data_IF_200818806056
#
_entry.id   IF_200818806056
#
_cell.length_a   1.000
_cell.length_b   1.000
_cell.length_c   1.000
_cell.angle_alpha   90.00
_cell.angle_beta   90.00
_cell.angle_gamma   90.00
#
_symmetry.space_group_name_H-M   'P 1'
#
loop_
_entity.id
_entity.type
_entity.pdbx_description
1 polymer ?
#
# COMPACT_ATOMS: atom_id res chain seq x y z
N UNK A 1 13.97 25.36 10.32
CA UNK A 1 12.39 26.00 9.96
C UNK A 1 12.34 26.09 8.53
N UNK A 2 11.66 25.11 7.41
CA UNK A 2 11.70 25.43 6.31
C UNK A 2 10.56 25.93 6.02
N UNK A 3 10.20 27.72 5.04
CA UNK A 3 9.58 28.83 5.16
C UNK A 3 7.78 27.86 4.67
N UNK A 4 7.10 28.51 5.34
CA UNK A 4 6.01 28.00 5.10
C UNK A 4 5.17 27.99 4.02
N UNK A 5 5.88 28.87 2.92
CA UNK A 5 5.80 28.39 1.34
C UNK A 5 6.02 27.68 0.71
N UNK A 6 7.20 26.65 1.28
CA UNK A 6 7.35 25.51 0.43
C UNK A 6 7.14 24.23 1.00
N UNK A 7 6.85 24.42 2.52
CA UNK A 7 5.80 23.77 2.85
C UNK A 7 4.50 23.15 2.18
N UNK A 8 3.70 24.55 2.03
CA UNK A 8 2.81 24.01 1.57
C UNK A 8 2.09 23.45 0.17
N UNK A 9 3.84 23.32 -0.68
CA UNK A 9 3.62 22.95 -1.81
C UNK A 9 4.26 21.27 -1.44
N UNK A 10 4.20 20.83 -1.04
CA UNK A 10 4.71 19.10 -0.46
C UNK A 10 3.95 18.59 0.08
N UNK A 11 3.89 17.42 -0.58
CA UNK A 11 2.83 16.38 -0.05
C UNK A 11 3.84 15.31 0.79
N UNK A 12 5.00 15.48 0.41
CA UNK A 12 5.87 14.19 1.54
C UNK A 12 5.54 14.18 2.83
N UNK A 13 4.82 15.19 3.66
CA UNK A 13 4.28 15.10 5.40
C UNK A 13 3.46 14.56 5.09
N UNK A 14 2.34 14.71 4.49
CA UNK A 14 1.00 13.77 4.34
C UNK A 14 1.48 12.15 4.40
N UNK A 15 2.58 11.59 3.13
CA UNK A 15 2.88 10.27 2.94
C UNK A 15 3.34 9.78 4.23
N UNK A 16 4.33 10.81 4.98
CA UNK A 16 5.38 10.54 6.03
C UNK A 16 4.50 9.89 7.40
N UNK A 17 3.15 10.88 7.72
CA UNK A 17 2.58 10.95 8.88
C UNK A 17 1.12 10.00 8.73
N UNK A 18 0.17 9.58 7.52
CA UNK A 18 -0.43 8.68 6.89
C UNK A 18 0.46 7.13 7.14
N UNK A 19 1.61 7.04 6.75
CA UNK A 19 1.76 5.86 6.79
C UNK A 19 2.42 5.28 8.33
N UNK A 20 3.05 6.23 9.27
CA UNK A 20 3.23 6.64 10.51
C UNK A 20 1.94 6.00 11.14
N UNK A 21 0.94 6.62 11.25
CA UNK A 21 -0.34 6.10 11.65
C UNK A 21 -1.00 4.98 10.98
N UNK A 22 -0.50 4.12 10.14
CA UNK A 22 -1.22 3.10 9.35
C UNK A 22 0.00 2.12 9.96
N UNK A 23 1.15 2.39 10.18
CA UNK A 23 2.14 1.07 10.88
C UNK A 23 1.10 0.96 12.82
N UNK A 24 0.65 2.03 12.80
CA UNK A 24 0.10 2.05 14.45
C UNK A 24 -1.23 1.59 14.43
N UNK A 25 -1.98 2.04 13.41
CA UNK A 25 -3.50 0.97 13.00
C UNK A 25 -3.14 -0.74 12.86
N UNK A 26 -2.08 -1.11 12.06
CA UNK A 26 -1.67 -2.13 11.27
C UNK A 26 -2.06 -3.43 12.99
N UNK A 27 -0.49 -2.92 13.72
CA UNK A 27 -0.19 -3.19 14.68
C UNK A 27 -1.23 -3.27 15.92
N UNK A 28 -1.50 -2.20 16.23
CA UNK A 28 -3.05 -2.32 17.14
C UNK A 28 -3.92 -3.61 16.67
N UNK A 29 -4.61 -3.50 16.02
CA UNK A 29 -5.43 -4.17 15.13
C UNK A 29 -5.18 -5.61 15.19
N UNK A 30 -3.96 -5.85 14.57
CA UNK A 30 -3.65 -7.27 14.37
C UNK A 30 -3.01 -7.65 16.06
N UNK A 31 -3.37 -7.17 16.95
CA UNK A 31 -3.21 -7.40 18.29
C UNK A 31 -4.58 -7.59 18.94
N UNK A 32 -5.53 -6.87 18.36
CA UNK A 32 -7.27 -6.74 19.06
C UNK A 32 -7.77 -7.78 18.58
N UNK A 33 -6.62 -8.16 17.47
CA UNK A 33 -7.92 -9.35 16.33
C UNK A 33 -7.57 -10.68 17.49
N UNK A 34 -5.81 -10.72 17.88
CA UNK A 34 -5.73 -11.35 18.32
C UNK A 34 -6.46 -12.07 19.70
N UNK A 35 -6.31 -11.22 20.14
CA UNK A 35 -6.99 -10.93 21.83
C UNK A 35 -9.00 -11.37 21.35
N UNK A 36 -9.42 -10.58 20.85
CA UNK A 36 -10.48 -10.72 21.38
C UNK A 36 -11.13 -12.18 20.16
N UNK A 37 -10.00 -12.86 19.27
CA UNK A 37 -10.97 -14.31 18.70
C UNK A 37 -10.13 -14.86 19.96
N UNK A 38 -8.91 -14.92 20.50
CA UNK A 38 -8.82 -16.18 21.81
C UNK A 38 -10.06 -16.16 22.61
N UNK A 39 -10.76 -14.72 23.50
CA UNK A 39 -11.38 -14.50 24.37
C UNK A 39 -12.61 -15.47 23.49
N UNK A 40 -12.78 -14.98 22.06
CA UNK A 40 -14.15 -15.49 21.84
C UNK A 40 -14.80 -17.12 21.66
N UNK A 41 -13.48 -17.38 21.15
CA UNK A 41 -12.64 -19.03 20.91
C UNK A 41 -12.86 -19.32 22.28
N UNK A 42 -12.14 -19.40 22.80
CA UNK A 42 -12.22 -19.91 24.68
C UNK A 42 -13.13 -20.19 25.32
N UNK A 43 -14.54 -18.93 25.35
CA UNK A 43 -15.72 -18.79 25.92
C UNK A 43 -16.80 -19.71 24.79
N UNK A 44 -16.63 -20.66 23.62
CA UNK A 44 -17.25 -21.19 22.26
C UNK A 44 -17.20 -22.78 23.15
N UNK A 45 -15.74 -22.91 23.21
CA UNK A 45 -14.95 -24.17 23.29
C UNK A 45 -14.85 -25.34 24.63
N UNK A 46 -15.30 -25.91 25.62
CA UNK A 46 -14.92 -26.34 26.95
C UNK A 46 -13.14 -26.81 26.86
N UNK A 47 -12.71 -27.11 25.53
CA UNK A 47 -11.08 -27.69 25.17
C UNK A 47 -10.64 -26.27 24.26
N UNK A 48 -10.31 -25.21 24.16
CA UNK A 48 -9.57 -24.65 22.79
C UNK A 48 -8.37 -25.06 22.67
N UNK A 49 -8.30 -25.27 21.44
CA UNK A 49 -6.73 -25.68 21.21
C UNK A 49 -6.47 -24.65 20.13
N UNK A 50 -5.30 -24.63 19.86
CA UNK A 50 -4.77 -23.48 18.99
C UNK A 50 -4.75 -23.57 17.76
N UNK A 51 -5.43 -24.61 17.03
CA UNK A 51 -6.18 -24.25 15.85
C UNK A 51 -7.18 -23.86 15.97
N UNK A 52 -8.31 -24.17 16.46
CA UNK A 52 -9.79 -23.51 16.89
C UNK A 52 -9.77 -21.91 16.53
N UNK A 53 -8.30 -21.65 17.82
CA UNK A 53 -8.61 -19.80 17.48
C UNK A 53 -7.40 -19.38 16.36
N UNK A 54 -6.76 -20.12 15.58
CA UNK A 54 -5.89 -20.01 14.31
C UNK A 54 -7.13 -19.69 13.41
N UNK A 55 -8.00 -21.00 14.01
CA UNK A 55 -9.18 -20.51 12.43
C UNK A 55 -9.91 -19.61 12.57
N UNK A 56 -10.49 -19.72 14.07
CA UNK A 56 -11.19 -18.04 14.06
C UNK A 56 -11.01 -16.38 13.54
N UNK A 57 -9.32 -16.24 13.71
CA UNK A 57 -8.39 -15.45 13.09
C UNK A 57 -7.96 -15.70 12.21
N UNK A 58 -8.03 -16.50 11.41
CA UNK A 58 -7.88 -16.49 9.65
C UNK A 58 -9.66 -16.64 9.12
N UNK A 59 -10.14 -16.72 9.39
CA UNK A 59 -11.78 -16.71 9.17
C UNK A 59 -12.28 -15.12 9.09
N UNK A 60 -11.79 -14.27 10.35
CA UNK A 60 -11.46 -12.55 10.04
C UNK A 60 -10.91 -12.57 9.24
N UNK A 61 -9.90 -12.74 9.16
CA UNK A 61 -9.09 -11.70 8.34
C UNK A 61 -8.94 -12.66 6.97
N UNK A 62 -9.55 -13.19 6.28
CA UNK A 62 -9.97 -13.63 5.15
C UNK A 62 -11.52 -12.93 4.80
N UNK A 63 -12.52 -12.17 5.55
CA UNK A 63 -13.20 -11.70 5.71
C UNK A 63 -13.02 -9.95 5.65
N UNK A 64 -12.22 -9.40 6.35
CA UNK A 64 -11.88 -8.18 5.88
C UNK A 64 -11.09 -8.25 5.03
N UNK A 65 -10.22 -8.75 4.94
CA UNK A 65 -9.38 -8.47 3.47
C UNK A 65 -10.03 -8.80 2.12
N UNK A 66 -11.03 -9.48 2.34
CA UNK A 66 -12.20 -9.79 0.68
C UNK A 66 -12.71 -8.56 0.80
N UNK A 67 -13.11 -7.61 1.64
CA UNK A 67 -14.04 -6.28 1.64
C UNK A 67 -13.39 -5.20 1.57
N UNK A 68 -11.87 -5.69 2.23
CA UNK A 68 -10.48 -4.57 1.86
C UNK A 68 -10.26 -4.45 0.43
N UNK A 69 -10.22 -5.70 -0.08
CA UNK A 69 -9.51 -5.93 -1.96
C UNK A 69 -10.52 -5.62 -2.97
N UNK A 70 -11.86 -6.22 -2.68
CA UNK A 70 -12.89 -5.98 -3.43
C UNK A 70 -14.02 -4.41 -3.26
N UNK A 71 -14.49 -3.70 -2.03
CA UNK A 71 -15.01 -2.83 -1.97
C UNK A 71 -14.59 -1.74 -2.87
N UNK A 72 -13.56 -0.99 -2.27
CA UNK A 72 -12.78 -0.06 -3.18
C UNK A 72 -12.65 -0.23 -5.13
N UNK A 73 -13.14 -0.92 -5.44
CA UNK A 73 -12.66 -1.00 -7.08
C UNK A 73 -13.30 -0.25 -7.43
N UNK A 74 -14.92 -0.28 -7.49
CA UNK A 74 -15.89 0.24 -8.23
C UNK A 74 -15.76 2.42 -7.74
N UNK A 75 -15.40 2.15 -6.60
CA UNK A 75 -15.34 3.38 -6.00
C UNK A 75 -13.70 4.22 -6.32
N UNK A 76 -12.88 3.38 -6.42
CA UNK A 76 -11.50 3.71 -7.02
C UNK A 76 -11.69 4.53 -8.43
N UNK A 77 -12.21 3.87 -9.15
CA UNK A 77 -12.26 3.91 -10.67
C UNK A 77 -12.97 5.81 -10.51
N UNK A 78 -14.34 5.25 -9.83
CA UNK A 78 -15.35 6.72 -9.93
C UNK A 78 -14.31 8.06 -9.86
N UNK A 79 -13.63 7.50 -8.23
CA UNK A 79 -12.76 8.71 -8.11
C UNK A 79 -11.45 9.36 -8.77
N UNK A 80 -11.08 8.20 -9.28
CA UNK A 80 -10.15 8.44 -10.67
C UNK A 80 -10.42 9.29 -11.59
N UNK A 81 -11.67 9.41 -12.15
CA UNK A 81 -12.39 10.18 -13.07
C UNK A 81 -12.61 11.71 -12.65
N UNK A 82 -13.14 11.49 -11.22
CA UNK A 82 -12.99 12.87 -10.72
C UNK A 82 -12.24 13.52 -10.56
N UNK A 83 -10.77 12.65 -10.16
CA UNK A 83 -9.15 13.14 -10.50
C UNK A 83 -8.85 14.06 -11.89
N UNK A 84 -9.57 13.25 -12.91
CA UNK A 84 -9.25 13.72 -14.25
C UNK A 84 -10.14 14.83 -14.66
N UNK A 85 -10.88 14.98 -14.25
CA UNK A 85 -11.94 16.31 -14.31
C UNK A 85 -11.43 17.03 -14.04
N UNK A 86 -10.18 17.32 -13.49
CA UNK A 86 -9.32 18.37 -12.61
C UNK A 86 -10.13 18.35 -11.54
N UNK A 87 -10.59 17.91 -10.75
CA UNK A 87 -10.76 17.68 -8.86
C UNK A 87 -9.03 16.97 -8.41
N UNK A 88 -8.49 17.38 -8.74
CA UNK A 88 -6.78 16.37 -7.91
C UNK A 88 -7.32 15.87 -6.53
N UNK A 89 -7.20 16.69 -5.70
CA UNK A 89 -7.30 16.74 -4.60
C UNK A 89 -8.08 15.40 -3.86
N UNK A 90 -9.52 15.25 -5.09
CA UNK A 90 -10.71 14.22 -4.49
C UNK A 90 -10.08 13.13 -3.98
N UNK A 91 -9.27 12.73 -4.82
CA UNK A 91 -9.00 10.90 -4.58
C UNK A 91 -7.90 10.90 -3.78
N UNK A 92 -7.78 11.75 -2.93
CA UNK A 92 -6.85 11.96 -1.74
C UNK A 92 -8.01 11.98 -0.62
N UNK A 93 -7.97 13.02 -0.20
CA UNK A 93 -8.82 13.34 0.51
C UNK A 93 -9.81 12.29 0.87
N UNK A 94 -10.96 11.65 -0.26
CA UNK A 94 -11.82 10.97 0.34
C UNK A 94 -11.53 9.47 0.71
N UNK A 95 -9.90 8.74 0.89
CA UNK A 95 -9.34 7.78 1.20
C UNK A 95 -9.29 8.34 2.58
N UNK A 96 -8.60 9.55 2.64
CA UNK A 96 -8.41 9.44 3.83
C UNK A 96 -9.81 10.06 4.98
N UNK A 97 -10.50 10.35 4.79
CA UNK A 97 -11.80 10.42 5.52
C UNK A 97 -12.12 9.12 5.62
N UNK A 98 -12.08 7.73 5.00
CA UNK A 98 -12.57 6.53 5.07
C UNK A 98 -11.78 5.86 6.06
N UNK A 99 -10.35 6.46 5.72
CA UNK A 99 -9.42 5.84 6.82
C UNK A 99 -9.54 6.14 8.20
N UNK A 100 -9.59 7.48 8.16
CA UNK A 100 -9.87 7.74 9.74
C UNK A 100 -11.25 7.76 10.85
N UNK A 101 -12.32 7.17 9.69
CA UNK A 101 -13.71 6.32 10.52
C UNK A 101 -13.01 5.30 10.45
N UNK A 102 -12.39 3.76 9.77
CA UNK A 102 -11.83 2.81 10.03
C UNK A 102 -10.97 2.83 11.40
N UNK A 103 -10.23 4.11 11.68
CA UNK A 103 -9.11 4.00 12.80
C UNK A 103 -9.89 4.91 14.19
N UNK A 104 -11.09 5.32 14.09
CA UNK A 104 -12.10 5.51 14.98
C UNK A 104 -12.82 4.34 15.21
N UNK A 105 -13.55 3.61 14.19
CA UNK A 105 -14.33 2.46 14.80
C UNK A 105 -13.15 1.68 15.35
N UNK A 106 -11.60 1.31 15.57
CA UNK A 106 -11.06 0.30 15.79
C UNK A 106 -10.67 0.63 17.26
N UNK A 107 -10.86 2.50 17.93
CA UNK A 107 -10.61 2.72 18.36
C UNK A 107 -11.88 2.77 19.84
N UNK A 108 -13.30 3.00 18.94
CA UNK A 108 -14.25 2.55 19.69
C UNK A 108 -14.33 1.08 20.06
N UNK A 109 -14.02 0.07 19.51
CA UNK A 109 -14.23 -0.89 19.88
C UNK A 109 -13.30 -1.98 21.17
N UNK A 110 -12.08 -1.01 21.17
CA UNK A 110 -10.93 -0.80 22.06
C UNK A 110 -11.59 -0.15 23.04
N UNK A 111 -12.61 0.68 23.28
CA UNK A 111 -12.52 1.34 24.40
C UNK A 111 -14.09 0.98 25.00
N UNK A 112 -15.10 0.67 24.14
CA UNK A 112 -16.43 0.34 24.69
C UNK A 112 -16.45 -0.97 24.16
N UNK A 113 -15.18 -2.27 23.95
CA UNK A 113 -15.09 -3.55 23.97
C UNK A 113 -16.63 -3.76 22.94
N UNK A 114 -16.78 -3.38 22.08
CA UNK A 114 -17.23 -3.46 20.73
C UNK A 114 -16.78 -5.12 20.63
N UNK A 115 -17.66 -5.65 19.60
CA UNK A 115 -17.37 -6.88 19.14
C UNK A 115 -16.36 -6.76 18.12
N UNK A 116 -15.31 -7.54 17.79
CA UNK A 116 -14.47 -7.26 16.29
C UNK A 116 -15.17 -7.43 14.98
N UNK A 117 -16.18 -7.66 15.01
CA UNK A 117 -17.00 -7.64 13.52
C UNK A 117 -17.37 -6.00 13.29
N UNK A 118 -17.93 -5.21 14.14
CA UNK A 118 -18.02 -3.77 13.99
C UNK A 118 -16.26 -3.34 12.91
N UNK A 119 -15.28 -3.91 12.75
CA UNK A 119 -14.29 -3.51 11.90
C UNK A 119 -14.23 -3.54 10.54
N UNK A 120 -15.60 -4.94 10.28
CA UNK A 120 -15.97 -5.20 8.98
C UNK A 120 -17.04 -4.07 7.91
N UNK A 121 -17.61 -3.00 9.00
CA UNK A 121 -18.31 -1.96 8.71
C UNK A 121 -17.24 -0.67 8.70
N UNK A 122 -16.34 -0.82 9.05
CA UNK A 122 -14.51 0.39 9.36
C UNK A 122 -14.47 0.34 7.81
N UNK A 123 -14.02 -1.22 7.82
CA UNK A 123 -13.26 -1.57 6.37
C UNK A 123 -14.19 -0.92 4.95
N UNK A 124 -15.65 -1.50 5.14
CA UNK A 124 -16.48 -1.30 3.98
C UNK A 124 -16.65 0.26 3.72
N UNK A 125 -16.42 1.25 4.93
CA UNK A 125 -16.56 2.39 5.06
C UNK A 125 -14.79 3.06 3.84
N UNK A 126 -13.77 2.50 4.50
CA UNK A 126 -12.90 2.70 3.70
C UNK A 126 -12.94 2.52 2.22
N UNK A 127 -12.94 0.95 2.48
CA UNK A 127 -13.21 0.34 1.25
C UNK A 127 -14.43 1.79 0.29
N UNK A 128 -15.11 2.20 0.34
CA UNK A 128 -16.20 2.70 -0.27
C UNK A 128 -15.88 3.97 -0.55
N UNK A 129 -14.81 4.89 0.40
CA UNK A 129 -13.58 5.85 0.13
C UNK A 129 -12.83 5.85 -1.04
N UNK A 130 -12.39 4.68 -1.42
CA UNK A 130 -11.84 4.21 -2.42
C UNK A 130 -10.18 3.48 -2.37
N UNK A 131 -9.90 3.81 -0.43
CA UNK A 131 -8.92 3.07 -0.03
C UNK A 131 -7.83 3.05 -0.67
N UNK A 132 -6.81 2.31 -0.31
CA UNK A 132 -5.51 2.20 -0.74
C UNK A 132 -4.88 2.82 -2.48
N UNK A 133 -5.80 1.94 -3.39
CA UNK A 133 -5.94 2.27 -5.01
C UNK A 133 -6.33 3.57 -4.89
N UNK A 134 -7.10 4.46 -4.38
CA UNK A 134 -7.55 5.68 -5.34
C UNK A 134 -6.33 6.65 -4.34
N UNK A 135 -6.39 6.40 -2.98
CA UNK A 135 -5.55 7.34 -2.19
C UNK A 135 -4.28 7.01 -3.14
N UNK A 136 -3.38 5.96 -2.88
CA UNK A 136 -1.82 6.04 -3.87
C UNK A 136 -1.86 6.49 -5.24
N UNK A 137 -2.91 5.98 -6.29
CA UNK A 137 -2.88 6.57 -7.72
C UNK A 137 -3.43 8.14 -7.51
N UNK A 138 -3.85 8.73 -6.66
CA UNK A 138 -4.03 9.85 -6.75
C UNK A 138 -2.91 10.80 -5.94
N UNK A 139 -2.19 10.24 -5.19
CA UNK A 139 -0.52 10.73 -4.97
C UNK A 139 0.47 10.50 -6.04
N UNK A 140 0.20 9.69 -6.23
CA UNK A 140 1.22 9.70 -8.13
C UNK A 140 1.33 10.07 -8.79
N UNK A 141 0.04 10.13 -9.36
CA UNK A 141 -0.75 11.44 -10.04
C UNK A 141 -0.10 12.62 -10.16
N UNK A 142 -0.35 13.36 -8.56
CA UNK A 142 0.47 14.74 -8.43
C UNK A 142 1.43 14.66 -8.54
N UNK A 143 2.38 13.69 -8.03
CA UNK A 143 4.00 13.88 -7.49
C UNK A 143 4.17 13.45 -9.36
N UNK A 144 3.62 12.87 -10.77
CA UNK A 144 3.81 12.86 -11.83
C UNK A 144 3.59 14.41 -12.75
N UNK A 145 2.96 15.19 -12.01
CA UNK A 145 2.27 16.34 -12.47
C UNK A 145 3.17 17.32 -11.98
N UNK A 146 3.77 17.18 -10.96
CA UNK A 146 4.81 18.43 -10.16
C UNK A 146 6.18 17.90 -10.74
N UNK A 147 6.66 16.94 -11.11
CA UNK A 147 8.08 16.67 -11.64
C UNK A 147 8.05 16.65 -13.22
N UNK A 148 9.47 17.34 -13.69
CA UNK A 148 9.69 17.35 -14.98
C UNK A 148 9.87 15.66 -15.73
N UNK A 149 9.46 15.83 -16.77
CA UNK A 149 9.80 14.35 -17.74
C UNK A 149 10.98 13.52 -17.38
N UNK A 150 12.08 13.92 -17.07
CA UNK A 150 13.24 13.78 -17.07
C UNK A 150 13.10 13.25 -15.82
N UNK A 151 12.68 13.68 -14.74
CA UNK A 151 13.40 13.15 -13.39
C UNK A 151 11.92 12.60 -12.73
N UNK A 152 10.68 12.46 -13.36
CA UNK A 152 9.72 12.01 -13.04
C UNK A 152 9.57 10.42 -11.95
N UNK A 153 10.55 9.98 -12.45
CA UNK A 153 10.57 8.36 -12.65
C UNK A 153 11.30 8.33 -10.79
N UNK A 154 12.81 9.05 -10.90
CA UNK A 154 12.82 9.68 -9.85
C UNK A 154 12.33 10.01 -8.33
N UNK A 155 11.34 11.35 -8.88
CA UNK A 155 10.36 11.49 -7.90
C UNK A 155 9.54 10.76 -7.31
N UNK A 156 8.53 9.63 -7.94
CA UNK A 156 8.03 8.50 -7.41
C UNK A 156 8.90 7.88 -6.81
N UNK A 157 9.78 7.48 -7.09
CA UNK A 157 10.78 6.13 -6.69
C UNK A 157 11.03 6.69 -4.60
N UNK A 158 11.60 8.17 -4.96
CA UNK A 158 11.51 8.80 -3.96
C UNK A 158 10.47 9.11 -3.10
N UNK A 159 9.08 9.17 -3.41
CA UNK A 159 7.88 8.91 -2.94
C UNK A 159 7.57 7.21 -1.74
N UNK A 160 7.85 6.45 -2.32
CA UNK A 160 7.94 5.12 -1.89
C UNK A 160 9.07 4.83 -1.09
N UNK A 161 10.23 5.92 -1.26
CA UNK A 161 11.16 5.51 -0.05
C UNK A 161 10.60 6.06 1.18
N UNK A 162 10.17 7.24 0.88
CA UNK A 162 9.59 7.99 2.07
C UNK A 162 8.69 7.13 2.82
N UNK A 163 7.73 6.61 1.94
CA UNK A 163 6.75 5.66 2.16
C UNK A 163 7.02 4.25 3.25
N UNK A 164 8.83 3.69 2.53
CA UNK A 164 9.10 2.81 3.38
C UNK A 164 9.63 2.89 4.56
N UNK A 165 10.63 4.22 4.57
CA UNK A 165 11.34 4.54 5.97
C UNK A 165 10.38 5.13 7.10
N UNK A 166 8.63 5.99 6.66
CA UNK A 166 7.62 5.91 7.52
C UNK A 166 7.21 4.69 8.00
N UNK A 167 7.11 3.67 7.29
CA UNK A 167 6.52 2.25 7.99
C UNK A 167 7.13 1.47 8.75
N UNK A 168 9.03 1.87 8.30
CA UNK A 168 10.00 0.95 9.18
C UNK A 168 9.89 1.72 10.60
N UNK A 169 9.71 3.39 10.54
CA UNK A 169 9.83 3.66 11.94
C UNK A 169 8.87 3.31 12.41
N UNK A 170 7.32 4.13 12.02
CA UNK A 170 5.80 3.23 12.82
C UNK A 170 5.87 2.13 13.03
N UNK A 171 6.46 1.43 12.66
CA UNK A 171 6.29 -0.01 12.84
C UNK A 171 6.70 -0.59 13.93
N UNK A 172 8.44 0.28 14.09
CA UNK A 172 9.71 0.11 15.29
C UNK A 172 8.57 0.17 16.68
N UNK A 173 8.01 1.99 16.21
CA UNK A 173 7.75 2.72 17.24
C UNK A 173 6.80 2.07 18.11
N UNK A 174 5.18 1.06 17.22
CA UNK A 174 4.29 1.08 17.19
C UNK A 174 3.81 -0.39 18.57
N UNK A 175 4.78 -1.13 18.37
CA UNK A 175 5.05 -2.45 19.04
C UNK A 175 5.65 -1.86 20.49
N UNK A 176 6.31 -1.04 20.81
CA UNK A 176 6.28 -0.48 22.23
C UNK A 176 5.47 0.23 22.37
N UNK A 177 4.88 1.13 22.02
CA UNK A 177 3.87 2.17 22.30
C UNK A 177 2.94 1.31 22.52
N UNK A 178 2.62 0.46 22.32
CA UNK A 178 0.98 -0.80 22.56
C UNK A 178 1.03 -1.33 23.61
N UNK A 179 2.80 -1.27 24.14
CA UNK A 179 3.11 -2.18 25.63
C UNK A 179 3.05 -0.76 27.00
N UNK A 180 3.09 0.61 26.12
CA UNK A 180 2.80 1.63 26.79
C UNK A 180 1.60 1.87 28.03
N UNK A 181 1.29 1.67 29.02
CA UNK A 181 0.34 2.23 30.25
C UNK A 181 -0.75 0.79 30.31
N UNK A 182 -0.78 0.02 31.22
CA UNK A 182 -1.52 -1.30 31.46
C UNK A 182 -2.60 -0.97 32.85
N UNK A 183 -2.37 0.12 33.17
CA UNK A 183 -2.58 0.09 34.74
C UNK A 183 -3.90 0.67 34.88
N UNK A 184 -4.48 1.99 33.50
CA UNK A 184 -5.90 2.81 33.83
C UNK A 184 -6.48 2.60 32.71
N UNK A 185 -5.84 2.48 31.49
CA UNK A 185 -6.28 2.80 30.36
C UNK A 185 -5.86 0.81 29.73
N UNK A 186 -6.83 0.33 28.31
CA UNK A 186 -6.83 -0.84 28.32
C UNK A 186 -5.24 -0.92 26.79
N UNK A 187 -4.88 -1.79 27.32
CA UNK A 187 -3.63 -1.73 25.65
C UNK A 187 -4.10 -1.66 24.81
N UNK A 188 -2.94 -1.11 23.95
CA UNK A 188 -2.96 -0.34 22.83
C UNK A 188 -4.19 0.51 22.45
N UNK A 189 -5.02 1.05 23.33
CA UNK A 189 -5.77 2.45 23.29
C UNK A 189 -4.63 4.26 22.95
N UNK A 190 -3.76 3.94 23.62
CA UNK A 190 -2.44 5.05 23.26
C UNK A 190 -2.24 4.99 22.14
N UNK A 191 -1.68 3.89 21.37
CA UNK A 191 -1.18 3.83 19.99
C UNK A 191 -2.79 4.06 18.92
N UNK A 192 -3.30 3.26 18.85
CA UNK A 192 -4.86 3.85 18.21
C UNK A 192 -5.47 5.03 18.40
N UNK A 193 -5.27 5.98 20.02
CA UNK A 193 -5.70 7.33 19.90
C UNK A 193 -4.80 7.74 19.17
N UNK A 194 -3.27 7.63 19.05
CA UNK A 194 -2.36 8.01 18.43
C UNK A 194 -2.16 8.16 16.62
N UNK A 195 -2.64 6.84 16.56
CA UNK A 195 -2.88 6.78 14.93
C UNK A 195 -4.02 7.58 14.30
N UNK A 196 -5.32 7.78 15.07
CA UNK A 196 -6.97 8.62 14.97
C UNK A 196 -5.90 10.17 14.72
N UNK A 197 -5.34 10.59 16.00
CA UNK A 197 -4.92 11.78 15.53
C UNK A 197 -4.10 12.19 14.71
N UNK A 198 -3.05 11.45 14.44
CA UNK A 198 -1.49 11.63 12.98
C UNK A 198 -2.52 11.97 12.04
N UNK A 199 -3.74 10.82 11.63
CA UNK A 199 -4.67 10.70 10.60
C UNK A 199 -5.68 12.13 10.38
N UNK A 200 -6.37 12.43 11.39
CA UNK A 200 -6.98 13.72 11.73
C UNK A 200 -5.96 15.41 11.30
N UNK A 201 -4.69 14.82 12.06
CA UNK A 201 -3.45 15.97 11.44
C UNK A 201 -3.66 16.25 10.34
N UNK A 202 -3.50 14.57 9.22
CA UNK A 202 -2.99 14.52 7.74
C UNK A 202 -4.30 15.10 7.10
N UNK A 203 -5.63 14.84 7.62
CA UNK A 203 -6.89 15.43 6.92
C UNK A 203 -6.98 16.91 6.86
N UNK A 204 -6.28 17.51 7.67
CA UNK A 204 -6.41 18.50 8.03
C UNK A 204 -5.65 19.07 7.42
N UNK A 205 -4.49 19.08 7.25
CA UNK A 205 -3.08 19.42 6.51
C UNK A 205 -3.92 19.46 4.74
N UNK A 206 -3.96 18.26 4.18
CA UNK A 206 -4.66 18.19 3.00
C UNK A 206 -5.53 19.23 2.63
N UNK A 207 -6.51 18.95 3.36
CA UNK A 207 -7.37 19.95 3.35
C UNK A 207 -6.93 21.92 3.23
N UNK A 208 -6.80 21.94 4.11
CA UNK A 208 -6.27 23.57 4.62
C UNK A 208 -5.23 24.04 4.25
N UNK A 209 -3.91 23.04 4.41
CA UNK A 209 -2.71 23.70 4.04
C UNK A 209 -1.71 23.21 2.75
N UNK A 210 -2.13 22.22 2.12
CA UNK A 210 -2.06 21.37 1.05
C UNK A 210 -2.54 22.66 -0.24
N UNK A 211 -1.91 23.32 -1.23
CA UNK A 211 -1.98 23.70 -1.90
C UNK A 211 -1.80 22.99 -3.17
N UNK A 212 -2.94 23.03 -4.11
CA UNK A 212 -2.55 22.01 -5.37
C UNK A 212 -1.76 23.44 -6.34
N UNK A 213 -0.46 22.79 -6.83
CA UNK A 213 -0.02 23.52 -7.78
C UNK A 213 -0.99 23.29 -9.05
N UNK A 214 -1.01 25.12 -9.04
CA UNK A 214 -1.70 25.56 -10.55
C UNK A 214 -0.93 25.13 -11.55
N UNK A 215 -1.62 23.85 -12.41
CA UNK A 215 -1.01 23.28 -13.89
C UNK A 215 -1.90 24.37 -15.12
N UNK A 216 -1.33 25.42 -15.51
CA UNK A 216 -2.20 25.90 -16.60
C UNK A 216 -2.44 24.48 -17.67
N UNK A 217 -3.51 25.37 -18.29
CA UNK A 217 -4.33 24.46 -19.15
C UNK A 217 -3.77 24.60 -20.60
N UNK A 218 -2.96 24.51 -20.73
CA UNK A 218 -1.96 24.95 -21.90
C UNK A 218 -1.07 23.77 -22.12
N UNK A 219 -1.51 22.44 -22.40
CA UNK A 219 -0.72 21.40 -22.65
C UNK A 219 -2.52 20.06 -23.30
N UNK A 220 -2.82 20.80 -24.03
CA UNK A 220 -3.37 19.43 -24.70
C UNK A 220 -4.21 18.40 -24.20
N UNK A 221 -5.74 18.30 -23.64
CA UNK A 221 -6.39 16.95 -24.69
C UNK A 221 -6.17 17.21 -25.77
N UNK A 222 -5.15 15.56 -25.60
CA UNK A 222 -4.42 14.87 -26.96
C UNK A 222 -6.19 14.39 -27.44
N UNK A 223 -6.53 14.96 -28.36
CA UNK A 223 -7.35 14.19 -29.40
C UNK A 223 -7.22 13.83 -29.83
N UNK A 224 -6.79 12.10 -29.73
CA UNK A 224 -6.29 11.02 -31.00
C UNK A 224 -7.23 11.28 -32.40
N UNK A 225 -6.21 11.58 -32.81
CA UNK A 225 -5.91 11.58 -34.41
C UNK A 225 -6.33 9.99 -34.85
N UNK A 226 -7.90 10.12 -35.49
CA UNK A 226 -7.92 8.71 -36.18
C UNK A 226 -6.74 8.71 -37.38
N UNK A 227 -6.52 7.46 -37.50
CA UNK A 227 -5.41 7.44 -38.30
C UNK A 227 -4.44 6.23 -38.26
N UNK A 228 -4.62 5.16 -38.64
CA UNK A 228 -4.17 3.87 -39.14
C UNK A 228 -2.88 3.20 -38.53
N UNK A 229 -3.27 1.99 -38.15
CA UNK A 229 -1.89 0.60 -38.00
C UNK A 229 -2.45 -0.05 -36.89
N UNK A 230 -3.94 -0.93 -37.89
CA UNK A 230 -4.24 -2.32 -36.66
C UNK A 230 -3.50 -3.16 -36.37
N UNK A 231 -2.38 -3.45 -36.96
CA UNK A 231 -0.98 -4.55 -36.63
C UNK A 231 -0.27 -4.30 -35.54
N UNK A 232 0.14 -3.30 -35.83
CA UNK A 232 1.30 -2.38 -34.99
C UNK A 232 -0.06 -2.35 -33.55
N UNK A 233 -1.12 -1.81 -33.21
CA UNK A 233 -1.70 -1.51 -32.11
C UNK A 233 -2.17 -2.55 -31.43
N UNK A 234 -2.77 -3.84 -32.45
CA UNK A 234 -2.89 -5.33 -31.83
C UNK A 234 -1.70 -5.91 -30.61
N UNK A 235 -0.48 -5.66 -31.38
CA UNK A 235 0.69 -6.02 -30.76
C UNK A 235 1.04 -5.03 -29.73
N UNK A 236 0.66 -3.90 -29.35
CA UNK A 236 0.72 -3.02 -28.30
C UNK A 236 -0.29 -3.59 -27.35
N UNK A 237 -1.72 -3.58 -27.44
CA UNK A 237 -2.52 -4.14 -26.87
C UNK A 237 -2.33 -5.75 -25.69
N UNK A 238 -1.41 -6.49 -26.57
CA UNK A 238 -1.43 -7.62 -26.48
C UNK A 238 -0.16 -7.79 -25.06
N UNK A 239 0.74 -6.67 -25.47
CA UNK A 239 2.13 -6.27 -24.92
C UNK A 239 1.20 -5.69 -23.11
N UNK A 240 -0.20 -4.62 -23.32
CA UNK A 240 -0.31 -4.25 -22.22
C UNK A 240 -0.94 -5.45 -21.77
N UNK A 241 -2.32 -6.16 -22.09
CA UNK A 241 -2.54 -7.45 -21.35
C UNK A 241 -2.17 -8.04 -20.24
N UNK A 242 -0.59 -8.62 -21.60
CA UNK A 242 0.88 -9.42 -20.69
C UNK A 242 1.05 -9.00 -19.64
N UNK A 243 1.76 -7.36 -19.58
CA UNK A 243 2.25 -6.85 -18.30
C UNK A 243 0.93 -6.46 -17.12
N UNK A 244 -0.29 -6.18 -17.64
CA UNK A 244 -1.26 -6.60 -16.57
C UNK A 244 -1.65 -7.60 -16.04
N UNK A 245 -1.94 -8.75 -16.94
CA UNK A 245 -1.80 -9.75 -16.60
C UNK A 245 -0.96 -10.64 -15.55
N UNK A 246 0.60 -10.21 -15.92
CA UNK A 246 2.03 -10.41 -14.97
C UNK A 246 1.81 -9.56 -13.65
N UNK A 247 1.18 -8.04 -14.03
CA UNK A 247 1.59 -7.66 -12.50
C UNK A 247 0.29 -7.91 -11.51
N UNK A 248 -0.86 -8.42 -12.04
CA UNK A 248 -2.55 -9.16 -11.43
C UNK A 248 -1.23 -10.43 -10.63
N UNK A 249 -0.89 -11.50 -11.23
CA UNK A 249 -0.52 -12.64 -11.11
C UNK A 249 0.72 -11.95 -9.95
N UNK A 250 1.90 -11.25 -9.97
CA UNK A 250 2.69 -10.75 -9.06
C UNK A 250 1.88 -10.27 -7.57
N UNK A 251 1.04 -9.49 -7.70
CA UNK A 251 0.34 -9.00 -6.74
C UNK A 251 -0.76 -10.30 -5.82
N UNK A 252 -0.91 -10.87 -6.62
CA UNK A 252 -1.21 -12.04 -5.98
C UNK A 252 -0.36 -13.12 -5.23
N UNK A 253 0.35 -13.54 -5.95
CA UNK A 253 1.79 -14.19 -5.15
C UNK A 253 2.30 -13.71 -3.96
N UNK A 254 2.62 -12.22 -4.12
CA UNK A 254 3.06 -11.79 -3.22
C UNK A 254 2.31 -11.16 -2.31
N UNK A 255 0.86 -10.52 -2.45
CA UNK A 255 0.49 -10.06 -1.81
C UNK A 255 -0.16 -11.16 -0.78
N UNK A 256 -0.97 -11.96 -1.50
CA UNK A 256 -1.09 -13.62 -0.72
C UNK A 256 -0.75 -13.94 0.06
N UNK A 257 0.52 -13.84 -0.34
CA UNK A 257 1.66 -14.98 0.44
C UNK A 257 1.46 -13.60 2.09
N UNK A 258 2.35 -12.55 2.08
CA UNK A 258 2.24 -12.15 3.24
C UNK A 258 1.14 -11.85 4.04
N UNK A 259 0.13 -11.88 3.47
CA UNK A 259 -1.45 -11.59 4.49
C UNK A 259 -1.43 -12.99 4.87
N UNK A 260 -1.30 -14.64 4.77
CA UNK A 260 -1.30 -15.96 5.35
C UNK A 260 -0.04 -15.14 6.29
N UNK A 261 0.99 -14.29 6.34
CA UNK A 261 1.77 -14.59 7.76
C UNK A 261 1.49 -13.89 8.35
N UNK A 262 0.81 -12.98 8.54
CA UNK A 262 0.25 -12.05 9.71
C UNK A 262 -0.56 -13.31 10.62
N UNK A 263 -1.09 -14.59 10.09
CA UNK A 263 -1.65 -15.13 11.17
C UNK A 263 -1.14 -16.34 11.74
N UNK A 264 0.22 -16.48 11.08
CA UNK A 264 0.79 -17.40 11.00
C UNK A 264 1.69 -16.83 12.24
N UNK A 265 2.24 -15.44 12.35
CA UNK A 265 3.37 -15.28 13.37
C UNK A 265 2.38 -15.28 14.45
N UNK A 266 1.16 -15.52 14.69
CA UNK A 266 0.48 -15.33 15.84
C UNK A 266 0.13 -16.29 16.49
N UNK A 267 0.29 -17.75 16.05
CA UNK A 267 0.10 -18.90 16.29
C UNK A 267 1.30 -19.41 17.37
N UNK A 268 0.96 -20.58 17.93
CA UNK A 268 2.76 -21.37 18.53
C UNK A 268 2.85 -22.04 17.10
N UNK A 269 4.62 -22.11 17.01
CA UNK A 269 4.91 -21.83 18.49
C UNK A 269 5.77 -20.21 18.44
N UNK A 270 5.32 -19.35 16.86
CA UNK A 270 6.02 -17.99 17.25
C UNK A 270 5.37 -17.40 18.75
N UNK A 271 4.10 -17.12 18.40
CA UNK A 271 3.16 -16.66 19.54
C UNK A 271 3.25 -15.00 19.67
N UNK A 272 3.54 -14.34 18.68
CA UNK A 272 4.52 -13.07 19.03
C UNK A 272 3.65 -12.15 20.02
N UNK A 273 4.68 -11.02 20.58
CA UNK A 273 4.55 -9.97 21.35
C UNK A 273 4.17 -8.91 20.42
N UNK A 274 3.79 -7.98 20.56
CA UNK A 274 3.38 -6.73 19.91
C UNK A 274 4.76 -6.00 18.99
N UNK A 275 5.43 -5.91 20.14
CA UNK A 275 6.88 -5.68 20.05
C UNK A 275 7.79 -6.68 18.99
N UNK A 276 7.45 -7.81 19.03
CA UNK A 276 8.17 -8.69 17.76
C UNK A 276 6.83 -8.58 16.27
N UNK A 277 6.06 -7.89 15.89
CA UNK A 277 4.97 -7.89 15.43
C UNK A 277 5.58 -6.72 14.63
N UNK A 278 5.39 -5.71 15.66
CA UNK A 278 6.59 -4.31 15.16
C UNK A 278 7.82 -4.07 14.51
N UNK A 279 8.53 -5.24 14.84
CA UNK A 279 9.99 -5.75 14.34
C UNK A 279 9.50 -6.04 12.74
N UNK A 280 8.92 -7.67 13.11
CA UNK A 280 8.17 -8.16 11.74
C UNK A 280 7.23 -7.26 10.85
N UNK A 281 7.00 -6.18 10.81
CA UNK A 281 6.36 -5.47 9.98
C UNK A 281 7.13 -4.27 9.55
N UNK A 282 8.13 -3.97 10.60
CA UNK A 282 9.41 -2.89 10.25
C UNK A 282 10.33 -3.62 9.03
N UNK A 283 10.71 -5.29 9.15
CA UNK A 283 11.45 -6.03 8.04
C UNK A 283 11.12 -5.74 6.89
N UNK A 284 9.11 -5.90 6.96
CA UNK A 284 8.29 -5.90 5.47
C UNK A 284 8.83 -4.84 5.00
N UNK A 285 8.67 -3.17 5.95
CA UNK A 285 9.60 -1.90 5.14
C UNK A 285 10.61 -1.45 4.81
N UNK A 286 11.50 -2.85 4.83
CA UNK A 286 13.11 -2.39 4.75
C UNK A 286 13.07 -3.05 3.16
N UNK A 287 12.01 -3.52 2.64
CA UNK A 287 11.86 -3.71 1.01
C UNK A 287 12.13 -2.57 0.18
N UNK A 288 11.12 -1.46 0.74
CA UNK A 288 11.63 -0.47 -0.11
C UNK A 288 13.00 0.36 -0.05
N UNK A 289 13.35 0.37 1.23
CA UNK A 289 14.84 0.98 0.95
C UNK A 289 15.96 -0.36 0.21
N UNK A 290 15.55 -1.14 -0.07
CA UNK A 290 16.30 -2.08 -0.82
C UNK A 290 15.77 -2.31 -2.18
N UNK A 291 15.08 -1.62 -2.37
CA UNK A 291 14.49 -1.87 -3.71
C UNK A 291 15.21 -0.34 -4.32
N UNK A 292 15.02 0.69 -3.78
CA UNK A 292 15.29 2.10 -3.94
C UNK A 292 17.17 1.81 -4.38
N UNK A 293 17.93 1.03 -3.12
CA UNK A 293 18.80 1.23 -3.50
C UNK A 293 19.63 0.03 -4.33
N UNK A 294 18.80 -0.96 -4.39
CA UNK A 294 19.10 -1.88 -5.32
C UNK A 294 19.07 -1.88 -6.85
N UNK A 295 17.90 -0.65 -6.97
CA UNK A 295 17.96 0.18 -8.04
C UNK A 295 19.26 0.81 -8.63
N UNK A 296 19.35 1.92 -7.34
CA UNK A 296 20.57 2.81 -7.95
C UNK A 296 22.06 2.51 -7.94
N UNK A 297 22.18 1.09 -7.49
CA UNK A 297 23.28 0.14 -7.94
C UNK A 297 23.49 -0.58 -8.56
N UNK A 298 22.90 -1.30 -8.78
CA UNK A 298 22.72 -2.73 -9.44
C UNK A 298 22.46 -2.44 -10.99
N UNK A 299 21.21 -1.45 -11.24
CA UNK A 299 20.93 -1.08 -12.58
C UNK A 299 21.78 -0.42 -13.53
N UNK A 300 23.55 -0.25 -13.22
CA UNK A 300 24.44 0.47 -13.48
C UNK A 300 25.43 -1.13 -13.96
N UNK A 301 24.54 -2.18 -13.56
CA UNK A 301 26.02 -3.49 -13.99
C UNK A 301 24.97 -4.61 -14.33
N UNK A 302 23.56 -4.27 -14.37
CA UNK A 302 22.65 -5.61 -14.73
C UNK A 302 21.59 -4.73 -15.22
N UNK A 303 20.58 -5.85 -16.44
CA UNK A 303 19.61 -5.27 -17.16
C UNK A 303 18.65 -5.57 -16.39
N UNK A 304 17.45 -4.83 -17.02
CA UNK A 304 16.35 -4.75 -16.01
C UNK A 304 15.34 -6.24 -15.70
N UNK A 305 15.64 -6.54 -16.80
CA UNK A 305 14.88 -8.00 -17.42
C UNK A 305 15.62 -8.84 -16.04
N UNK A 306 16.84 -9.13 -16.39
CA UNK A 306 17.77 -9.35 -15.07
C UNK A 306 17.43 -9.54 -13.73
N UNK A 307 17.25 -8.34 -13.12
CA UNK A 307 17.18 -7.71 -11.88
C UNK A 307 15.03 -8.19 -11.72
N UNK A 308 14.73 -8.27 -12.84
CA UNK A 308 13.09 -9.26 -12.87
C UNK A 308 13.63 -10.67 -12.04
N UNK A 309 14.32 -11.86 -12.62
CA UNK A 309 13.85 -12.95 -12.18
C UNK A 309 14.99 -12.66 -10.92
N UNK A 310 16.16 -12.32 -11.16
CA UNK A 310 16.77 -12.04 -9.01
C UNK A 310 15.55 -11.96 -8.25
N UNK A 311 14.34 -10.99 -8.44
CA UNK A 311 13.62 -10.49 -7.59
C UNK A 311 13.04 -11.81 -7.11
N UNK A 312 12.30 -12.61 -8.49
CA UNK A 312 11.26 -13.10 -8.73
C UNK A 312 11.76 -14.38 -7.45
N UNK A 313 13.46 -15.37 -8.02
CA UNK A 313 13.88 -16.31 -7.42
C UNK A 313 14.00 -15.77 -5.86
N UNK A 314 14.49 -14.77 -5.32
CA UNK A 314 14.86 -14.30 -4.31
C UNK A 314 13.61 -14.31 -3.27
N UNK A 315 12.46 -13.66 -3.96
CA UNK A 315 10.63 -13.64 -3.12
C UNK A 315 10.06 -15.71 -3.26
N UNK A 316 10.60 -16.56 -4.20
CA UNK A 316 10.08 -17.87 -4.30
C UNK A 316 10.75 -18.44 -3.23
N UNK A 317 12.16 -18.48 -2.87
CA UNK A 317 12.89 -18.86 -1.92
C UNK A 317 13.29 -18.45 -0.69
N UNK A 318 12.89 -16.96 -0.56
CA UNK A 318 11.95 -16.27 0.58
C UNK A 318 11.06 -17.13 1.33
N UNK A 319 9.67 -16.93 0.57
CA UNK A 319 8.62 -18.32 0.45
C UNK A 319 8.95 -19.25 1.25
N UNK A 320 9.68 -20.11 0.09
CA UNK A 320 9.67 -21.52 0.83
C UNK A 320 10.72 -21.90 1.74
N UNK A 321 11.81 -20.78 2.33
CA UNK A 321 11.96 -20.90 3.49
C UNK A 321 11.54 -20.60 4.71
N UNK A 322 10.13 -19.69 4.61
CA UNK A 322 9.28 -19.47 5.32
C UNK A 322 8.18 -20.67 5.81
N UNK A 323 7.88 -21.47 4.97
CA UNK A 323 7.45 -23.03 5.18
C UNK A 323 7.91 -24.06 5.61
N UNK A 324 9.11 -23.49 6.73
CA UNK A 324 10.13 -24.42 7.55
C UNK A 324 10.52 -23.36 8.74
N UNK A 325 9.71 -22.78 8.88
CA UNK A 325 9.97 -21.46 9.90
C UNK A 325 9.16 -22.42 11.34
N UNK A 326 10.26 -22.48 12.27
CA UNK A 326 9.80 -23.39 13.78
C UNK A 326 9.91 -22.26 14.60
N UNK A 327 11.09 -20.83 14.74
CA UNK A 327 11.00 -19.84 15.30
C UNK A 327 11.27 -18.72 15.17
N UNK A 328 11.16 -17.64 16.00
CA UNK A 328 11.19 -16.25 15.61
C UNK A 328 12.76 -15.85 14.94
N UNK A 329 13.78 -16.18 15.18
CA UNK A 329 14.78 -16.18 14.48
C UNK A 329 14.64 -16.47 13.08
N UNK A 330 14.38 -17.49 12.67
CA UNK A 330 14.40 -18.07 11.20
C UNK A 330 13.12 -17.14 10.15
N UNK A 331 12.27 -16.90 11.13
CA UNK A 331 11.41 -16.33 10.35
C UNK A 331 12.40 -14.72 9.52
N UNK A 332 12.80 -14.32 10.66
CA UNK A 332 13.34 -12.96 10.49
C UNK A 332 15.06 -13.34 9.52
N UNK A 333 15.17 -14.56 9.20
CA UNK A 333 15.97 -14.70 8.38
C UNK A 333 15.16 -15.03 7.05
N UNK A 334 13.90 -15.48 7.20
CA UNK A 334 12.77 -15.60 6.13
C UNK A 334 13.12 -14.42 5.32
N UNK A 335 12.49 -13.38 5.86
CA UNK A 335 12.15 -12.06 6.03
C UNK A 335 13.79 -11.33 5.22
N UNK A 336 14.63 -11.63 5.81
CA UNK A 336 15.98 -11.07 5.23
C UNK A 336 15.90 -11.47 3.52
N UNK A 337 15.83 -12.82 3.09
CA UNK A 337 16.10 -13.63 2.18
C UNK A 337 14.90 -12.25 1.04
N UNK A 338 13.56 -11.81 2.05
CA UNK A 338 13.08 -11.25 0.95
C UNK A 338 13.54 -10.26 0.97
N UNK A 339 14.54 -9.22 1.85
CA UNK A 339 15.66 -7.84 1.24
C UNK A 339 16.21 -7.68 0.11
N UNK A 340 16.59 -9.19 -0.19
CA UNK A 340 17.39 -9.30 -1.55
C UNK A 340 16.40 -9.16 -2.88
N UNK A 341 15.03 -9.06 -2.62
CA UNK A 341 14.06 -9.99 -3.73
C UNK A 341 13.13 -8.55 -4.49
N UNK A 342 13.68 -7.00 -3.99
CA UNK A 342 12.92 -6.56 -5.19
C UNK A 342 14.25 -5.43 -5.68
N UNK A 343 14.89 -5.92 -6.43
CA UNK A 343 15.25 -4.83 -7.63
C UNK A 343 14.79 -4.77 -8.54
N UNK A 344 13.13 -4.80 -8.18
CA UNK A 344 12.32 -5.18 -9.26
C UNK A 344 10.60 -5.01 -9.24
N UNK A 345 10.07 -4.10 -9.48
CA UNK A 345 8.51 -3.69 -9.77
C UNK A 345 8.61 -2.07 -10.48
N UNK A 346 9.25 -0.77 -10.48
CA UNK A 346 8.84 -0.25 -11.06
C UNK A 346 10.02 0.84 -11.69
N UNK A 347 11.65 0.08 -11.79
CA UNK A 347 12.27 0.59 -12.98
C UNK A 347 11.57 0.63 -14.67
N UNK A 348 11.34 -0.50 -14.74
CA UNK A 348 10.44 -0.70 -16.22
C UNK A 348 9.22 0.17 -16.23
N UNK A 349 8.61 0.36 -15.31
CA UNK A 349 7.26 1.08 -15.24
C UNK A 349 7.94 2.44 -15.53
N UNK A 350 8.92 3.23 -15.37
CA UNK A 350 8.85 4.50 -15.22
C UNK A 350 10.32 4.99 -15.68
N UNK A 351 11.16 4.09 -16.47
CA UNK A 351 12.25 4.26 -17.75
C UNK A 351 11.53 4.96 -19.16
N UNK A 352 10.69 5.95 -19.04
CA UNK A 352 10.23 7.39 -20.00
C UNK A 352 11.36 6.95 -21.26
N UNK A 353 12.45 6.25 -21.17
CA UNK A 353 13.66 6.36 -22.68
C UNK A 353 13.84 4.66 -22.86
N UNK A 354 12.61 3.81 -22.43
CA UNK A 354 12.43 2.56 -23.16
C UNK A 354 11.33 2.38 -23.92
N UNK A 355 10.52 2.90 -23.39
CA UNK A 355 8.81 3.41 -24.36
C UNK A 355 9.02 3.96 -25.47
N UNK A 356 9.82 4.45 -26.07
CA UNK A 356 9.48 5.26 -27.49
C UNK A 356 10.21 3.79 -27.97
N UNK A 357 11.30 2.85 -27.88
CA UNK A 357 11.57 1.88 -28.43
C UNK A 357 11.04 0.65 -28.91
N UNK A 358 10.07 0.63 -28.14
CA UNK A 358 9.07 0.10 -28.25
C UNK A 358 7.51 0.46 -28.87
N UNK A 359 7.48 1.55 -28.90
CA UNK A 359 6.01 2.53 -29.52
C UNK A 359 6.19 3.07 -30.83
N UNK A 360 7.52 3.25 -31.49
CA UNK A 360 7.64 4.51 -32.82
C UNK A 360 7.91 5.75 -32.13
N UNK A 361 8.46 6.59 -32.50
CA UNK A 361 8.31 8.18 -32.31
C UNK A 361 7.10 8.35 -32.97
N UNK A 362 6.08 9.11 -31.67
CA UNK A 362 5.13 10.04 -32.25
C UNK A 362 3.98 9.62 -30.39
N UNK A 363 3.86 9.04 -30.23
CA UNK A 363 3.48 9.07 -28.28
C UNK A 363 4.03 9.85 -27.35
N UNK A 364 4.23 10.87 -27.37
CA UNK A 364 4.81 11.85 -26.27
C UNK A 364 3.87 12.32 -25.35
N UNK A 365 3.96 11.66 -24.36
CA UNK A 365 3.31 12.72 -23.23
C UNK A 365 2.09 11.90 -22.59
N UNK A 366 2.09 10.78 -21.92
CA UNK A 366 1.38 10.45 -20.77
C UNK A 366 1.76 9.46 -19.98
N UNK A 367 1.99 9.45 -18.03
CA UNK A 367 2.56 8.93 -17.55
C UNK A 367 1.56 7.82 -17.65
N UNK A 368 2.28 6.74 -16.78
CA UNK A 368 1.44 5.40 -16.81
C UNK A 368 -0.60 5.16 -16.06
N UNK A 369 -0.30 6.24 -15.24
CA UNK A 369 -1.80 6.17 -14.24
C UNK A 369 -2.56 7.10 -15.78
N UNK A 370 -2.17 7.63 -16.57
CA UNK A 370 -3.02 8.33 -17.57
C UNK A 370 -3.31 7.06 -18.64
N UNK A 371 -2.13 5.82 -18.92
CA UNK A 371 -2.41 5.20 -19.58
C UNK A 371 -3.44 4.35 -19.18
N UNK A 372 -3.48 3.89 -17.98
CA UNK A 372 -4.44 3.14 -17.12
C UNK A 372 -6.10 3.95 -17.04
N UNK A 373 -6.02 5.31 -17.07
CA UNK A 373 -7.45 5.40 -17.53
C UNK A 373 -7.22 5.86 -18.47
N UNK A 374 -6.61 6.18 -19.55
CA UNK A 374 -7.14 6.27 -21.15
C UNK A 374 -7.71 4.31 -21.85
N UNK A 375 -6.88 4.07 -20.96
CA UNK A 375 -7.06 2.10 -21.49
C UNK A 375 -8.77 1.72 -20.96
N UNK A 376 -8.76 2.18 -19.64
CA UNK A 376 -10.06 2.42 -19.32
C UNK A 376 -11.32 3.73 -19.49
N UNK A 377 -10.60 4.26 -19.99
CA UNK A 377 -11.68 5.13 -21.07
C UNK A 377 -11.63 4.42 -22.64
N UNK A 378 -11.10 4.08 -23.14
CA UNK A 378 -10.92 3.27 -24.40
C UNK A 378 -11.52 2.00 -24.57
N UNK A 379 -11.73 1.35 -23.58
CA UNK A 379 -12.93 0.27 -23.07
C UNK A 379 -14.11 0.55 -23.35
N UNK A 380 -14.51 1.87 -22.64
CA UNK A 380 -15.64 2.48 -22.27
C UNK A 380 -16.10 2.60 -23.81
N UNK A 381 -15.47 2.93 -25.05
CA UNK A 381 -16.32 3.57 -26.11
C UNK A 381 -16.21 2.32 -27.17
N UNK A 382 -15.93 1.41 -26.44
CA UNK A 382 -15.62 -0.16 -27.54
C UNK A 382 -17.12 -1.14 -27.34
N UNK A 383 -17.91 -0.20 -25.95
CA UNK A 383 -19.47 -1.01 -25.97
C UNK A 383 -20.29 0.26 -26.50
#
# INVERSE_FOLDING_TARGET
MLPLGTLRKRIEPVVLCAQIASAFFDTGFQMVVKEQCAIGTDALYPTPTEDSRQKAMSNFYMIYNMLSKFVPILPAIILAKVGDLGYRKIPIVIPLVGYLVSRVVLLLVVVMELPIEAMFGGVVVQGLSGGFCSYWAGLMTLVSLTSAKEDRSLHMMHMELVYGVAGLIGSLVSGHLFQLYSVDFKQGTVLVSLSVFLYFVCLVYTLFVFLMPTISPSGQECNETDGIIDTQYSRKIGNILLLFTGGILYDVAVGGGLEILVTFEMKEPLNWTATQVGYGNAAGFLVFLTSFLGVMVMSRWVSDVTLIIIGMVSFAAGIYFMAFVTATYMFYLGKRKFIMTLIQGFKDLSDENRLPILLGEEAESCGLAAHYIAACHKMRDSV
#
